data_IF_573144036857
#
_entry.id   IF_573144036857
#
_cell.length_a   1.000
_cell.length_b   1.000
_cell.length_c   1.000
_cell.angle_alpha   90.00
_cell.angle_beta   90.00
_cell.angle_gamma   90.00
#
_symmetry.space_group_name_H-M   'P 1'
#
loop_
_entity.id
_entity.type
_entity.pdbx_description
1 polymer ?
#
# COMPACT_ATOMS: atom_id res chain seq x y z
N UNK A 1 -1.60 -52.94 -71.04
CA UNK A 1 -0.84 -52.01 -70.86
C UNK A 1 -1.72 -50.44 -70.69
N UNK A 2 -1.07 -49.56 -69.98
CA UNK A 2 -1.20 -48.08 -69.91
C UNK A 2 -0.58 -47.56 -68.70
N UNK A 3 0.35 -46.84 -68.13
CA UNK A 3 0.61 -46.28 -67.49
C UNK A 3 1.00 -45.62 -66.27
N UNK A 4 1.46 -45.59 -65.31
CA UNK A 4 0.85 -44.32 -64.08
C UNK A 4 1.27 -42.34 -64.33
N UNK A 5 0.72 -41.95 -63.66
CA UNK A 5 2.09 -40.98 -63.04
C UNK A 5 1.52 -40.76 -61.20
N UNK A 6 2.37 -40.52 -60.80
CA UNK A 6 2.84 -40.10 -59.52
C UNK A 6 2.49 -38.91 -59.31
N UNK A 7 2.52 -38.63 -57.85
CA UNK A 7 2.55 -36.81 -57.36
C UNK A 7 0.64 -36.41 -56.61
N UNK A 8 0.66 -36.18 -55.46
CA UNK A 8 1.82 -35.77 -54.37
C UNK A 8 0.97 -35.44 -53.40
N UNK A 9 1.61 -35.38 -52.13
CA UNK A 9 1.25 -35.66 -50.55
C UNK A 9 0.72 -34.22 -50.51
N UNK A 10 -0.31 -34.39 -49.31
CA UNK A 10 -0.85 -33.13 -48.88
C UNK A 10 -1.92 -33.86 -47.36
N UNK A 11 -0.70 -34.69 -46.59
CA UNK A 11 -1.57 -34.48 -44.93
C UNK A 11 -1.22 -33.08 -44.27
N UNK A 12 -1.73 -32.62 -44.37
CA UNK A 12 -2.09 -31.49 -42.87
C UNK A 12 -2.04 -31.79 -42.08
N UNK A 13 -1.33 -32.64 -41.01
CA UNK A 13 -1.62 -32.81 -39.76
C UNK A 13 -1.18 -31.00 -39.12
N UNK A 14 -2.58 -30.95 -38.29
CA UNK A 14 -3.45 -30.29 -37.47
C UNK A 14 -3.01 -30.77 -36.26
N UNK A 15 -2.09 -30.96 -35.58
CA UNK A 15 -1.78 -31.53 -34.11
C UNK A 15 -1.27 -30.13 -33.64
N UNK A 16 -2.19 -29.11 -33.26
CA UNK A 16 -1.64 -28.52 -32.09
C UNK A 16 -2.27 -28.10 -31.00
N UNK A 17 -1.96 -29.72 -30.13
CA UNK A 17 -2.97 -29.75 -28.76
C UNK A 17 -1.91 -29.01 -27.52
N UNK A 18 -1.92 -28.17 -27.36
CA UNK A 18 -1.49 -27.25 -26.32
C UNK A 18 -2.73 -27.41 -25.20
N UNK A 19 -2.97 -28.68 -24.42
CA UNK A 19 -3.66 -29.03 -23.03
C UNK A 19 -2.98 -28.40 -21.58
N UNK A 20 -3.86 -26.78 -22.14
CA UNK A 20 -3.86 -26.48 -20.47
C UNK A 20 -4.73 -27.13 -19.93
N UNK A 21 -4.41 -27.60 -18.80
CA UNK A 21 -4.98 -28.87 -17.42
C UNK A 21 -6.46 -27.26 -16.91
N UNK A 22 -7.43 -28.15 -17.65
CA UNK A 22 -8.97 -27.58 -17.31
C UNK A 22 -9.26 -27.69 -15.72
N UNK A 23 -8.30 -28.32 -14.69
CA UNK A 23 -8.35 -28.37 -13.54
C UNK A 23 -7.24 -28.44 -12.85
N UNK A 24 -6.90 -27.55 -11.76
CA UNK A 24 -6.23 -28.33 -10.89
C UNK A 24 -6.58 -28.28 -9.77
N UNK A 25 -5.90 -28.66 -8.45
CA UNK A 25 -6.93 -28.32 -7.14
C UNK A 25 -5.97 -27.00 -6.65
N UNK A 26 -7.06 -26.36 -6.21
CA UNK A 26 -6.71 -25.31 -5.42
C UNK A 26 -5.31 -25.29 -5.01
N UNK A 27 -4.05 -24.75 -5.07
CA UNK A 27 -3.04 -24.90 -4.20
C UNK A 27 -3.41 -23.67 -3.39
N UNK A 28 -3.16 -23.80 -1.98
CA UNK A 28 -3.01 -22.83 -0.94
C UNK A 28 -1.86 -22.10 -0.91
N UNK A 29 -1.91 -20.70 -1.35
CA UNK A 29 -0.57 -19.97 -1.31
C UNK A 29 -0.17 -19.64 -0.49
N UNK A 30 0.39 -20.88 0.49
CA UNK A 30 1.14 -20.18 1.99
C UNK A 30 2.39 -19.85 1.94
N UNK A 31 3.04 -19.16 0.54
CA UNK A 31 4.07 -18.48 0.54
C UNK A 31 3.43 -17.18 -0.31
N UNK A 32 3.16 -16.31 0.24
CA UNK A 32 3.16 -14.91 -0.29
C UNK A 32 4.26 -14.49 -0.94
N UNK A 33 4.86 -14.23 -2.00
CA UNK A 33 5.99 -13.80 -2.82
C UNK A 33 6.77 -12.90 -2.57
N UNK A 34 7.39 -12.60 -2.02
CA UNK A 34 8.38 -11.64 -1.50
C UNK A 34 7.99 -10.52 -2.52
N UNK A 35 7.66 -9.41 -2.24
CA UNK A 35 7.48 -8.17 -3.56
C UNK A 35 8.45 -8.11 -4.09
N UNK A 36 8.83 -7.68 -5.38
CA UNK A 36 9.75 -7.36 -5.95
C UNK A 36 10.57 -5.83 -5.12
N UNK A 37 11.74 -6.35 -5.18
CA UNK A 37 12.39 -4.41 -4.74
C UNK A 37 12.01 -3.46 -5.21
N UNK A 38 11.11 -3.13 -4.98
CA UNK A 38 10.62 -2.13 -5.45
C UNK A 38 11.58 -1.02 -5.05
N UNK A 39 12.04 -0.04 -5.41
CA UNK A 39 13.30 0.95 -5.62
C UNK A 39 12.37 2.19 -5.11
N UNK A 40 11.59 2.25 -3.70
CA UNK A 40 11.08 3.16 -2.96
C UNK A 40 11.85 4.70 -2.72
N UNK A 41 11.36 5.16 -3.29
CA UNK A 41 12.38 6.56 -2.51
C UNK A 41 12.03 6.38 -0.92
N UNK A 42 13.11 5.85 -0.09
CA UNK A 42 12.80 6.12 1.15
C UNK A 42 12.78 7.64 1.28
N UNK A 43 11.98 8.08 2.74
CA UNK A 43 11.95 9.06 3.23
C UNK A 43 13.33 9.60 4.03
N UNK A 44 13.42 10.50 3.98
CA UNK A 44 14.84 10.95 4.64
C UNK A 44 14.28 11.38 6.42
N UNK A 45 15.28 10.88 7.04
CA UNK A 45 15.02 10.93 8.59
C UNK A 45 14.88 12.13 9.19
N UNK A 46 14.38 12.55 10.23
CA UNK A 46 14.57 13.99 10.77
C UNK A 46 16.05 14.49 10.34
N UNK A 47 15.81 16.18 10.07
CA UNK A 47 17.20 17.34 10.41
C UNK A 47 16.96 17.56 11.27
N UNK A 48 18.32 17.44 11.93
CA UNK A 48 18.67 18.39 13.17
C UNK A 48 18.10 20.32 12.91
N UNK A 49 17.18 20.22 14.36
CA UNK A 49 16.85 21.69 14.09
C UNK A 49 15.39 21.97 13.09
N UNK A 50 14.89 20.87 12.50
CA UNK A 50 13.60 21.10 11.55
C UNK A 50 12.61 21.24 12.73
N UNK A 51 12.01 22.19 12.15
CA UNK A 51 10.44 22.77 12.65
C UNK A 51 9.67 21.86 13.16
N UNK A 52 8.87 22.07 14.27
CA UNK A 52 7.31 20.81 14.48
C UNK A 52 6.74 20.72 13.15
N UNK A 53 6.72 21.54 12.85
CA UNK A 53 5.44 21.28 11.03
C UNK A 53 6.74 20.00 10.18
N UNK A 54 8.04 20.42 10.11
CA UNK A 54 8.83 19.51 8.92
C UNK A 54 8.45 18.75 10.18
N UNK A 55 8.94 17.98 11.02
CA UNK A 55 8.65 16.50 11.46
C UNK A 55 7.83 15.94 11.56
N UNK A 56 6.23 16.96 11.62
CA UNK A 56 5.03 16.02 11.47
C UNK A 56 5.25 15.60 9.98
N UNK A 57 5.12 16.73 8.41
CA UNK A 57 5.63 16.23 7.36
C UNK A 57 6.00 15.20 7.18
N UNK A 58 7.81 14.76 7.62
CA UNK A 58 8.52 14.06 7.34
C UNK A 58 7.95 12.97 7.85
N UNK A 59 7.65 12.84 9.23
CA UNK A 59 6.47 11.52 9.51
C UNK A 59 5.63 10.92 8.83
N UNK A 60 4.61 11.54 7.77
CA UNK A 60 3.52 11.64 6.76
C UNK A 60 4.06 11.15 5.91
N UNK A 61 5.14 11.66 5.53
CA UNK A 61 5.88 11.06 4.10
C UNK A 61 6.54 9.70 4.84
N UNK A 62 7.05 9.44 5.62
CA UNK A 62 7.81 8.62 6.21
C UNK A 62 7.14 6.68 6.40
N UNK A 63 5.90 7.43 6.33
CA UNK A 63 4.82 6.48 6.38
C UNK A 63 4.38 5.65 5.10
N UNK A 64 4.93 6.13 4.13
CA UNK A 64 4.76 5.72 2.85
C UNK A 64 5.94 4.42 2.72
N UNK A 65 7.25 4.28 3.68
CA UNK A 65 7.95 3.19 3.01
C UNK A 65 7.40 1.91 2.82
N UNK A 66 7.60 0.93 2.38
CA UNK A 66 7.30 -0.40 1.92
C UNK A 66 8.18 -1.08 2.89
N UNK A 67 9.75 -0.41 4.04
CA UNK A 67 10.23 -1.21 5.05
C UNK A 67 9.55 -1.50 5.83
N UNK A 68 9.88 -2.74 6.21
CA UNK A 68 8.85 -3.89 7.49
C UNK A 68 9.52 -2.48 8.62
N UNK A 69 8.07 -2.51 9.87
CA UNK A 69 8.50 -1.63 10.46
C UNK A 69 8.48 0.07 10.94
N UNK A 70 8.50 0.21 9.73
CA UNK A 70 8.46 1.64 9.62
C UNK A 70 9.70 2.57 10.05
N UNK A 71 11.42 1.89 10.15
CA UNK A 71 12.45 2.66 10.42
C UNK A 71 12.66 3.91 10.59
N UNK A 72 12.10 4.66 9.23
CA UNK A 72 12.48 6.21 9.06
C UNK A 72 11.41 6.63 9.71
N UNK A 73 9.93 6.42 9.93
CA UNK A 73 8.95 7.09 10.38
C UNK A 73 9.28 7.12 11.85
N UNK A 74 9.59 6.18 12.53
CA UNK A 74 9.95 5.49 13.80
C UNK A 74 11.20 7.00 14.49
N UNK A 75 11.75 7.52 13.61
CA UNK A 75 12.71 8.49 13.93
C UNK A 75 12.12 9.70 14.15
N UNK A 76 11.02 10.00 13.59
CA UNK A 76 10.20 11.23 14.16
C UNK A 76 9.68 11.15 15.32
N UNK A 77 9.85 10.08 16.10
CA UNK A 77 8.53 9.97 16.88
C UNK A 77 9.65 9.79 18.43
N UNK A 78 9.00 10.16 19.26
CA UNK A 78 10.02 10.44 20.90
C UNK A 78 10.33 8.83 20.95
N UNK A 79 11.52 8.46 21.87
CA UNK A 79 11.70 6.90 22.33
C UNK A 79 10.44 6.01 22.81
N UNK A 80 9.70 6.53 23.80
CA UNK A 80 8.73 6.08 23.90
C UNK A 80 7.68 6.00 22.91
N UNK A 81 7.26 6.77 22.07
CA UNK A 81 6.09 6.62 20.70
C UNK A 81 6.96 5.73 19.92
N UNK A 82 7.89 5.90 19.86
CA UNK A 82 8.44 4.68 18.65
C UNK A 82 8.36 3.24 18.73
N UNK A 83 8.59 3.03 20.61
CA UNK A 83 8.67 1.48 21.00
C UNK A 83 6.75 1.15 21.32
N UNK A 84 6.25 1.81 21.47
CA UNK A 84 4.70 1.88 21.49
C UNK A 84 3.83 1.47 20.11
N UNK A 85 4.09 2.74 19.69
CA UNK A 85 3.38 2.92 17.92
C UNK A 85 3.11 1.93 17.26
N UNK A 86 2.28 1.35 16.70
CA UNK A 86 1.79 0.35 15.89
C UNK A 86 1.55 0.82 14.23
N UNK A 87 2.40 0.11 13.26
CA UNK A 87 2.10 0.56 11.80
C UNK A 87 1.30 -0.95 11.07
N UNK A 88 0.78 -2.06 12.10
CA UNK A 88 0.16 -2.90 11.62
C UNK A 88 -1.26 -2.75 11.44
N UNK A 89 -2.05 -1.47 11.58
CA UNK A 89 -3.35 -0.85 11.38
C UNK A 89 -3.74 -0.74 10.22
N UNK A 90 -5.29 0.28 10.40
CA UNK A 90 -5.89 0.77 9.49
C UNK A 90 -5.32 1.77 8.73
N UNK A 91 -5.02 1.61 7.11
CA UNK A 91 -4.64 2.94 6.66
C UNK A 91 -5.64 3.92 5.89
N UNK A 92 -5.07 5.08 6.43
CA UNK A 92 -6.21 6.17 6.04
C UNK A 92 -5.09 7.06 4.94
N UNK A 93 -6.11 7.44 4.00
CA UNK A 93 -5.61 7.32 2.43
C UNK A 93 -6.31 9.45 2.27
N UNK A 94 -4.90 10.24 2.58
CA UNK A 94 -5.89 11.68 2.50
C UNK A 94 -5.17 12.25 0.97
N UNK A 95 -5.50 13.65 0.86
CA UNK A 95 -5.29 14.01 -0.44
C UNK A 95 -3.69 15.02 0.17
N UNK A 96 -3.38 15.18 -0.85
CA UNK A 96 -2.11 15.64 -1.07
C UNK A 96 -1.99 16.84 -0.96
N UNK A 97 -2.84 17.82 -0.99
CA UNK A 97 -2.97 19.48 -0.35
C UNK A 97 -3.21 19.18 1.59
N UNK A 98 -2.40 18.81 1.90
CA UNK A 98 -2.56 18.31 3.12
C UNK A 98 -1.38 19.74 3.91
N UNK A 99 -1.95 20.35 5.06
CA UNK A 99 -0.68 21.83 5.53
C UNK A 99 -0.46 21.11 6.97
N UNK A 100 -0.05 20.55 7.50
CA UNK A 100 0.71 20.73 9.43
C UNK A 100 1.04 22.07 9.55
N UNK A 101 0.35 22.52 10.58
CA UNK A 101 0.19 24.30 11.47
C UNK A 101 0.99 24.10 12.36
N UNK A 102 1.89 24.38 12.62
CA UNK A 102 1.97 24.65 14.57
C UNK A 102 0.50 24.95 15.05
N UNK A 103 0.13 24.65 16.42
CA UNK A 103 -0.62 25.35 16.91
C UNK A 103 0.61 25.95 18.61
N UNK A 104 -0.69 25.92 19.49
CA UNK A 104 -0.07 26.53 20.86
C UNK A 104 0.18 25.18 21.67
N UNK A 105 1.00 25.30 22.31
CA UNK A 105 1.28 24.00 23.97
C UNK A 105 1.92 22.95 22.56
N UNK A 106 3.16 23.02 22.17
CA UNK A 106 3.95 22.31 21.19
C UNK A 106 3.14 21.05 20.42
N UNK A 107 1.79 21.89 19.99
CA UNK A 107 0.89 20.78 18.95
C UNK A 107 1.02 21.26 17.41
N UNK A 108 0.92 20.20 16.55
CA UNK A 108 0.97 20.60 14.99
C UNK A 108 -0.47 19.79 14.68
N UNK A 109 -1.08 20.84 14.44
CA UNK A 109 -2.67 20.00 13.39
C UNK A 109 -2.58 19.77 11.86
N UNK A 110 -3.05 18.73 11.89
CA UNK A 110 -2.96 18.68 10.51
C UNK A 110 -4.24 18.24 9.52
N UNK A 111 -4.78 19.03 8.96
CA UNK A 111 -6.30 18.95 8.16
C UNK A 111 -5.81 18.48 6.40
N UNK A 112 -6.80 17.66 6.19
CA UNK A 112 -6.71 17.29 4.38
C UNK A 112 -7.73 16.76 4.15
N UNK A 113 -8.26 16.63 3.15
CA UNK A 113 -9.52 15.84 2.28
C UNK A 113 -9.13 14.49 2.67
N UNK A 114 -9.99 13.38 3.39
CA UNK A 114 -10.49 12.14 3.53
C UNK A 114 -10.64 11.06 1.86
N UNK A 115 -9.57 10.42 1.68
CA UNK A 115 -9.67 9.70 -0.03
C UNK A 115 -10.80 8.98 0.54
N UNK A 116 -9.87 8.11 1.91
CA UNK A 116 -10.75 6.77 2.20
C UNK A 116 -9.80 6.27 3.28
N UNK A 117 -10.10 4.82 3.42
CA UNK A 117 -9.21 3.93 4.41
C UNK A 117 -9.27 2.47 3.82
N UNK A 118 -7.80 1.89 4.69
CA UNK A 118 -7.99 0.40 4.00
C UNK A 118 -8.50 0.03 5.64
N UNK A 119 -9.32 -1.21 5.65
CA UNK A 119 -8.89 -1.94 7.00
C UNK A 119 -8.38 -3.12 6.78
N UNK A 120 -8.35 -4.01 7.97
CA UNK A 120 -7.49 -5.09 8.26
C UNK A 120 -7.33 -6.40 7.10
N UNK A 121 -8.35 -6.00 6.15
CA UNK A 121 -8.65 -7.20 5.19
C UNK A 121 -8.11 -6.51 3.79
N UNK A 122 -7.20 -5.69 3.35
CA UNK A 122 -7.30 -4.87 2.64
C UNK A 122 -8.13 -4.25 1.79
N UNK A 123 -9.24 -4.27 2.00
CA UNK A 123 -10.64 -3.80 1.72
C UNK A 123 -10.19 -1.93 1.80
N UNK A 124 -10.51 -1.51 0.62
CA UNK A 124 -10.11 0.31 0.28
C UNK A 124 -11.75 0.59 0.49
N UNK A 125 -11.90 1.31 1.11
CA UNK A 125 -13.48 2.55 1.48
C UNK A 125 -13.47 3.89 1.28
N UNK A 126 -14.35 4.76 0.14
CA UNK A 126 -13.76 5.75 0.15
C UNK A 126 -14.45 6.58 1.16
N UNK A 127 -13.91 7.98 1.22
CA UNK A 127 -14.05 8.83 2.46
C UNK A 127 -14.23 10.02 1.74
N UNK A 128 -15.93 9.70 0.96
CA UNK A 128 -16.18 10.85 0.38
C UNK A 128 -16.72 12.35 0.47
N UNK A 129 -16.21 13.46 0.98
CA UNK A 129 -16.54 14.90 1.09
C UNK A 129 -15.87 14.50 2.85
N UNK A 130 -15.35 13.91 3.54
CA UNK A 130 -15.20 13.86 4.94
C UNK A 130 -13.77 14.14 5.42
N UNK A 131 -13.89 14.74 6.06
CA UNK A 131 -11.87 16.11 6.49
C UNK A 131 -10.95 14.97 7.48
N UNK A 132 -10.03 14.68 6.91
CA UNK A 132 -9.18 13.88 8.35
C UNK A 132 -8.57 15.33 8.95
N UNK A 133 -8.74 15.19 10.14
CA UNK A 133 -8.31 15.91 10.97
C UNK A 133 -7.19 15.41 12.29
N UNK A 134 -5.95 15.20 12.55
CA UNK A 134 -4.69 14.67 13.20
C UNK A 134 -4.97 16.10 14.17
N UNK A 135 -4.44 16.39 15.57
CA UNK A 135 -3.41 16.97 15.92
C UNK A 135 -2.49 15.64 17.02
N UNK A 136 -1.02 16.38 16.03
CA UNK A 136 0.10 15.78 16.95
C UNK A 136 0.65 16.80 18.43
N UNK A 137 0.91 16.25 19.20
CA UNK A 137 1.81 16.81 20.22
C UNK A 137 3.15 16.30 20.52
N UNK A 138 4.37 17.58 20.40
CA UNK A 138 5.76 17.13 20.33
C UNK A 138 6.35 17.63 21.31
N UNK A 139 7.47 17.11 21.79
CA UNK A 139 8.23 17.47 22.87
C UNK A 139 9.36 17.04 22.33
N UNK A 140 10.56 18.05 22.81
CA UNK A 140 11.43 18.02 22.64
C UNK A 140 12.65 17.11 23.21
N UNK A 141 13.20 16.35 22.55
CA UNK A 141 14.23 15.29 22.88
C UNK A 141 16.04 15.75 22.61
N UNK A 142 16.75 15.66 23.57
CA UNK A 142 18.33 16.60 23.11
C UNK A 142 18.21 17.81 22.25
N UNK A 143 17.01 18.48 22.76
CA UNK A 143 16.79 20.01 21.72
C UNK A 143 15.95 19.65 20.45
N UNK A 144 15.96 18.44 19.88
CA UNK A 144 15.08 18.20 18.53
C UNK A 144 13.84 17.30 18.57
N UNK A 145 13.05 18.27 17.80
CA UNK A 145 11.38 18.15 17.98
C UNK A 145 11.26 16.45 17.80
N UNK A 146 10.21 15.88 18.10
CA UNK A 146 9.57 14.83 18.06
C UNK A 146 8.24 14.42 18.46
N UNK A 147 7.57 13.76 17.91
CA UNK A 147 5.95 13.41 18.26
C UNK A 147 5.67 12.35 19.15
N UNK A 148 4.76 12.84 20.40
CA UNK A 148 4.86 11.78 21.37
C UNK A 148 3.91 11.10 21.59
N UNK A 149 2.62 11.34 20.64
CA UNK A 149 1.18 10.82 20.33
C UNK A 149 0.90 10.24 18.93
N UNK A 150 1.65 10.04 18.69
CA UNK A 150 1.16 8.97 16.97
C UNK A 150 -0.30 8.31 17.15
N UNK A 151 -1.05 8.35 16.10
CA UNK A 151 -1.94 7.59 16.12
C UNK A 151 -1.51 6.29 15.76
N UNK A 152 -2.12 5.17 15.65
CA UNK A 152 -2.02 3.69 15.34
C UNK A 152 -2.17 3.67 13.67
N UNK A 153 -1.47 2.91 13.11
CA UNK A 153 -1.80 3.05 11.45
C UNK A 153 -1.06 3.74 11.06
N UNK A 154 -1.19 3.55 9.73
CA UNK A 154 -0.44 4.74 8.28
C UNK A 154 -1.83 5.29 7.86
N UNK A 155 -0.61 7.03 7.85
CA UNK A 155 -1.58 7.68 6.61
C UNK A 155 -0.99 7.79 5.46
N UNK A 156 -1.06 7.23 4.42
CA UNK A 156 -0.76 8.10 2.98
C UNK A 156 -1.23 9.04 2.06
N UNK A 157 -0.29 9.54 1.25
CA UNK A 157 -1.07 10.28 0.70
C UNK A 157 -1.10 10.01 -0.56
N UNK A 158 -2.72 10.12 -1.39
CA UNK A 158 -3.22 9.56 -2.28
C UNK A 158 -1.95 9.18 -3.31
N UNK A 159 -0.90 9.87 -3.82
CA UNK A 159 -0.23 9.70 -4.69
C UNK A 159 1.04 8.39 -4.05
N UNK A 160 0.68 8.34 -3.02
CA UNK A 160 1.89 7.33 -2.62
C UNK A 160 0.87 5.71 -2.40
N UNK A 161 -0.36 6.24 -2.02
CA UNK A 161 -1.55 4.81 -2.41
C UNK A 161 -1.36 4.37 -3.40
N UNK A 162 -1.63 5.25 -4.70
CA UNK A 162 -1.85 5.18 -5.95
C UNK A 162 -0.92 3.92 -6.45
N UNK A 163 0.48 4.56 -5.99
CA UNK A 163 2.13 3.67 -6.03
C UNK A 163 1.73 2.14 -5.76
N UNK A 164 1.50 2.26 -4.37
CA UNK A 164 1.36 1.12 -3.53
C UNK A 164 0.54 0.09 -3.75
N UNK A 165 -0.86 0.69 -3.89
CA UNK A 165 -2.38 -0.25 -4.32
C UNK A 165 -2.34 -0.54 -5.14
N UNK A 166 -2.29 -2.06 -5.45
CA UNK A 166 -3.00 -2.62 -6.63
C UNK A 166 -4.45 -2.94 -6.74
N UNK A 167 -4.93 -2.29 -7.34
CA UNK A 167 -6.99 -2.56 -7.14
C UNK A 167 -6.65 -3.54 -8.03
N UNK A 168 -7.42 -5.12 -7.18
CA UNK A 168 -7.37 -6.42 -8.03
C UNK A 168 -8.91 -6.76 -7.84
N UNK A 169 -9.56 -7.43 -8.78
CA UNK A 169 -10.45 -8.26 -8.78
C UNK A 169 -11.09 -9.05 -8.48
N UNK A 170 -11.80 -9.15 -7.34
CA UNK A 170 -12.08 -10.36 -6.25
C UNK A 170 -13.13 -11.20 -7.69
N UNK A 171 -13.32 -12.54 -7.76
CA UNK A 171 -14.01 -13.06 -8.55
C UNK A 171 -14.24 -14.45 -7.82
N UNK A 172 -15.76 -14.41 -7.54
CA UNK A 172 -16.04 -15.81 -6.59
C UNK A 172 -16.56 -17.00 -7.48
N UNK A 173 -16.71 -18.26 -7.16
CA UNK A 173 -17.51 -19.08 -7.95
C UNK A 173 -18.61 -19.03 -7.38
N UNK A 174 -19.45 -19.33 -8.71
CA UNK A 174 -20.91 -19.55 -8.60
C UNK A 174 -21.21 -20.96 -8.08
N UNK A 175 -22.40 -21.05 -6.97
CA UNK A 175 -22.84 -22.45 -6.28
C UNK A 175 -22.56 -23.45 -7.14
N UNK A 176 -22.69 -23.51 -8.81
CA UNK A 176 -22.48 -24.50 -9.62
C UNK A 176 -21.08 -24.83 -9.88
N UNK A 177 -19.68 -23.81 -9.19
CA UNK A 177 -17.96 -24.08 -9.73
C UNK A 177 -18.57 -23.87 -11.29
N UNK A 178 -19.20 -23.37 -12.31
CA UNK A 178 -18.80 -23.37 -13.51
C UNK A 178 -18.96 -21.94 -13.86
N UNK A 179 -18.40 -20.95 -13.15
CA UNK A 179 -18.61 -19.52 -13.73
C UNK A 179 -18.19 -18.67 -12.53
N UNK A 180 -17.25 -17.77 -12.75
CA UNK A 180 -16.70 -17.05 -12.01
C UNK A 180 -17.83 -15.88 -11.69
N UNK A 181 -18.26 -14.69 -10.66
CA UNK A 181 -18.98 -13.96 -10.84
C UNK A 181 -17.83 -12.59 -9.71
N UNK A 182 -17.85 -11.25 -10.85
CA UNK A 182 -17.38 -10.54 -10.16
C UNK A 182 -17.94 -9.72 -9.07
N UNK A 183 -17.36 -9.78 -7.66
CA UNK A 183 -18.12 -8.73 -6.54
C UNK A 183 -18.38 -7.50 -7.34
#
# INVERSE_FOLDING_TARGET
MRARPAFVALAVVLAGCGTVPTSSSPVEITQVADPPEDVGIEALPPVAGASREEIVRGFVDAMASTTRNHPVARQYLTGEAADSWSDTGAITVISSDYAPVAGDDDTVAVTAGLVGGVDAQGAFTTGSGQTYDQVFTLVQEDGEWRIADPRDGLVLLEPDFARTYDEVNAYFLDPTGTRVVPD
#
